data_IF_908335726185
#
_entry.id   IF_908335726185
#
_cell.length_a   1.000
_cell.length_b   1.000
_cell.length_c   1.000
_cell.angle_alpha   90.00
_cell.angle_beta   90.00
_cell.angle_gamma   90.00
#
_symmetry.space_group_name_H-M   'P 1'
#
loop_
_entity.id
_entity.type
_entity.pdbx_description
1 polymer ?
#
# COMPACT_ATOMS: atom_id res chain seq x y z
N UNK A 1 22.20 18.43 6.83
CA UNK A 1 20.77 18.34 6.87
C UNK A 1 20.58 17.19 6.56
N UNK A 2 19.47 16.41 7.28
CA UNK A 2 19.20 15.17 7.42
C UNK A 2 19.12 14.28 5.73
N UNK A 3 19.84 14.08 5.11
CA UNK A 3 19.61 13.02 3.87
C UNK A 3 18.79 12.20 4.73
N UNK A 4 17.57 12.13 4.50
CA UNK A 4 16.75 11.03 4.48
C UNK A 4 16.36 10.51 3.44
N UNK A 5 17.39 9.18 3.56
CA UNK A 5 17.27 8.09 2.37
C UNK A 5 15.88 7.37 2.39
N UNK A 6 15.12 7.91 1.50
CA UNK A 6 13.71 7.12 1.58
C UNK A 6 13.23 7.12 0.31
N UNK A 7 12.74 6.62 -0.37
CA UNK A 7 12.17 6.49 -1.68
C UNK A 7 11.17 7.64 -2.25
N UNK A 8 10.98 8.12 -3.14
CA UNK A 8 10.32 9.09 -3.51
C UNK A 8 8.72 9.06 -3.62
N UNK A 9 7.97 9.92 -2.45
CA UNK A 9 6.67 9.60 -1.96
C UNK A 9 5.76 9.63 -3.75
N UNK A 10 5.00 8.42 -3.67
CA UNK A 10 3.84 8.16 -4.92
C UNK A 10 2.57 8.91 -4.18
N UNK A 11 2.23 9.90 -4.78
CA UNK A 11 0.68 10.73 -5.19
C UNK A 11 -0.42 9.37 -4.99
N UNK A 12 -1.15 8.87 -4.42
CA UNK A 12 -2.06 8.07 -4.61
C UNK A 12 -3.56 9.16 -4.63
N UNK A 13 -4.62 8.81 -5.75
CA UNK A 13 -5.26 9.68 -5.50
C UNK A 13 -6.45 8.25 -5.54
N UNK A 14 -7.45 8.37 -4.51
CA UNK A 14 -8.57 7.35 -4.21
C UNK A 14 -10.17 8.61 -4.01
N UNK A 15 -10.54 7.38 -4.69
CA UNK A 15 -12.09 8.08 -4.34
C UNK A 15 -12.76 7.53 -3.15
N UNK A 16 -13.23 8.60 -2.02
CA UNK A 16 -13.57 8.47 -0.84
C UNK A 16 -14.09 7.20 -0.11
N UNK A 17 -14.95 6.59 -1.28
CA UNK A 17 -15.33 5.37 -1.70
C UNK A 17 -14.80 3.59 -1.62
N UNK A 18 -13.92 3.92 -1.90
CA UNK A 18 -12.71 2.92 -2.33
C UNK A 18 -11.69 3.11 -1.27
N UNK A 19 -11.39 4.43 -1.00
CA UNK A 19 -10.59 4.86 0.41
C UNK A 19 -11.37 4.01 1.71
N UNK A 20 -12.47 4.38 1.95
CA UNK A 20 -13.36 3.74 3.15
C UNK A 20 -13.44 1.91 3.23
N UNK A 21 -13.49 1.51 1.57
CA UNK A 21 -13.32 -0.25 1.49
C UNK A 21 -11.78 -0.32 1.98
N UNK A 22 -10.93 0.39 1.62
CA UNK A 22 -9.65 -0.33 1.64
C UNK A 22 -9.03 0.06 3.17
N UNK A 23 -9.60 1.00 4.04
CA UNK A 23 -9.23 1.05 5.45
C UNK A 23 -10.24 -0.30 6.47
N UNK A 24 -11.40 -0.25 5.35
CA UNK A 24 -12.15 -1.37 6.47
C UNK A 24 -11.33 -2.86 5.89
N UNK A 25 -10.98 -3.06 4.62
CA UNK A 25 -10.46 -4.22 4.45
C UNK A 25 -8.60 -4.33 4.94
N UNK A 26 -7.96 -3.40 5.36
CA UNK A 26 -6.88 -3.46 6.28
C UNK A 26 -6.97 -3.55 7.75
N UNK A 27 -8.01 -2.96 8.67
CA UNK A 27 -8.44 -3.38 9.80
C UNK A 27 -8.51 -4.87 9.91
N UNK A 28 -9.62 -5.08 8.98
CA UNK A 28 -9.67 -6.84 8.95
C UNK A 28 -8.82 -7.95 9.01
N UNK A 29 -7.72 -7.21 8.04
CA UNK A 29 -6.27 -8.06 7.41
C UNK A 29 -4.99 -7.70 8.71
N UNK A 30 -5.70 -7.01 9.59
CA UNK A 30 -4.71 -6.75 10.17
C UNK A 30 -3.31 -5.84 10.72
N UNK A 31 -3.07 -5.18 9.44
CA UNK A 31 -1.60 -4.50 8.86
C UNK A 31 -1.63 -3.18 9.69
N UNK A 32 -0.53 -2.55 10.00
CA UNK A 32 -0.23 -1.72 11.36
C UNK A 32 -0.94 -0.21 10.25
N UNK A 33 -1.02 -0.31 9.14
CA UNK A 33 -1.31 0.85 8.30
C UNK A 33 -1.87 0.41 7.07
N UNK A 34 -2.41 1.28 6.31
CA UNK A 34 -2.99 1.36 5.12
C UNK A 34 -1.99 1.24 4.23
N UNK A 35 -0.45 2.05 4.26
CA UNK A 35 0.50 2.10 3.10
C UNK A 35 1.28 0.36 3.51
N UNK A 36 1.40 -0.03 4.96
CA UNK A 36 1.55 -1.78 4.67
C UNK A 36 0.91 -2.82 3.88
N UNK A 37 -0.71 -1.92 4.01
CA UNK A 37 -1.74 -3.22 3.60
C UNK A 37 -1.41 -2.96 2.01
N UNK A 38 -1.49 -1.35 1.33
CA UNK A 38 -1.24 -1.14 -0.32
C UNK A 38 -0.20 -2.16 -0.83
N UNK A 39 1.25 -2.29 0.58
CA UNK A 39 2.68 -2.73 -0.53
C UNK A 39 2.19 -4.23 -0.40
N UNK A 40 1.72 -5.09 0.49
CA UNK A 40 1.28 -6.44 0.77
C UNK A 40 0.69 -6.45 -0.17
N UNK A 41 -0.25 -6.08 -0.78
CA UNK A 41 -1.69 -6.62 -1.94
C UNK A 41 -0.66 -6.26 -3.10
N UNK A 42 -0.16 -5.15 -3.33
CA UNK A 42 0.81 -4.97 -4.64
C UNK A 42 2.03 -6.16 -4.91
N UNK A 43 2.57 -6.67 -3.93
CA UNK A 43 3.78 -7.73 -3.73
C UNK A 43 2.81 -8.85 -3.94
N UNK A 44 2.02 -8.99 -3.54
CA UNK A 44 0.99 -10.53 -3.81
C UNK A 44 0.57 -10.29 -5.47
N UNK A 45 -0.03 -9.05 -5.59
CA UNK A 45 -0.44 -9.29 -7.10
C UNK A 45 0.45 -9.52 -8.35
N UNK A 46 2.12 -8.47 -7.71
CA UNK A 46 3.05 -8.85 -8.71
C UNK A 46 3.42 -10.39 -8.98
N UNK A 47 3.60 -11.03 -7.73
CA UNK A 47 4.09 -12.30 -7.29
C UNK A 47 3.12 -13.64 -8.09
N UNK A 48 1.77 -12.91 -8.14
CA UNK A 48 0.54 -13.87 -9.19
C UNK A 48 1.24 -13.76 -10.17
N UNK A 49 1.55 -12.35 -11.04
CA UNK A 49 1.84 -12.38 -12.23
C UNK A 49 3.68 -12.33 -13.19
N UNK A 50 4.56 -13.00 -12.08
CA UNK A 50 5.79 -13.75 -11.92
C UNK A 50 6.28 -12.48 -11.84
N UNK A 51 6.24 -11.21 -11.49
CA UNK A 51 7.06 -10.46 -11.20
C UNK A 51 7.33 -9.97 -9.96
N UNK A 52 9.04 -10.41 -9.69
CA UNK A 52 9.61 -10.05 -8.57
C UNK A 52 10.23 -8.81 -8.08
N UNK A 53 9.82 -8.10 -7.15
CA UNK A 53 10.30 -6.90 -6.40
C UNK A 53 10.86 -6.76 -5.11
#
# INVERSE_FOLDING_TARGET
>A
MNERRGNPPFQFRLDPELRKAMEEAQRQDGDESLAAWIKRVIRKELKQKGIEV
#
